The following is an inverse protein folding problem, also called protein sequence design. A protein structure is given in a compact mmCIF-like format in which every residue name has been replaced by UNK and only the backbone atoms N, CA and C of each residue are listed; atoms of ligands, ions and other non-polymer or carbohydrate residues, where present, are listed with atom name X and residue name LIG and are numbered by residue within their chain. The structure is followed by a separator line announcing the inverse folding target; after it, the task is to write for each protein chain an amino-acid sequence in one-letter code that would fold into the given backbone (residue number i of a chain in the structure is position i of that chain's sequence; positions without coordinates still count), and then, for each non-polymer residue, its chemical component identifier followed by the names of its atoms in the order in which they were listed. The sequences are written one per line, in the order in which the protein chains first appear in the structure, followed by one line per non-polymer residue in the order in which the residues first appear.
data_IF_398552503126
#
_entry.id   IF_398552503126
#
_cell.length_a   1.000
_cell.length_b   1.000
_cell.length_c   1.000
_cell.angle_alpha   90.00
_cell.angle_beta   90.00
_cell.angle_gamma   90.00
#
_symmetry.space_group_name_H-M   'P 1'
#
loop_
_entity.id
_entity.type
_entity.pdbx_description
1 polymer ?
#
# COMPACT_ATOMS: atom_id res chain seq x y z
N UNK A 1 14.52 -9.19 4.84
CA UNK A 1 14.01 -8.84 3.65
C UNK A 1 13.46 -7.21 3.68
N UNK A 2 14.43 -6.91 2.61
CA UNK A 2 14.04 -5.09 2.34
C UNK A 2 13.20 -4.92 2.09
N UNK A 3 12.32 -3.87 2.46
CA UNK A 3 10.66 -3.74 2.32
C UNK A 3 10.42 -1.94 2.46
N UNK A 4 9.65 -1.64 1.77
CA UNK A 4 9.39 -0.19 2.05
C UNK A 4 7.44 -0.49 2.06
N UNK A 5 7.06 0.80 2.38
CA UNK A 5 5.81 1.56 2.09
C UNK A 5 5.35 2.61 1.77
N UNK A 6 4.97 2.63 0.05
CA UNK A 6 4.95 3.51 -0.47
C UNK A 6 3.45 3.91 -0.26
N UNK A 7 2.94 5.49 -0.14
CA UNK A 7 1.52 5.64 -0.16
C UNK A 7 1.48 7.22 -0.37
N UNK A 8 -0.17 7.09 -0.96
CA UNK A 8 -0.26 8.57 -1.47
C UNK A 8 -1.00 9.01 -0.29
N UNK A 9 -1.54 10.09 0.29
CA UNK A 9 -2.73 10.93 1.27
C UNK A 9 -3.10 11.83 0.99
N UNK A 10 -4.76 12.08 0.41
CA UNK A 10 -5.31 13.18 0.12
C UNK A 10 -6.10 13.98 1.93
N UNK A 11 -6.25 13.55 2.71
CA UNK A 11 -6.61 13.69 3.83
C UNK A 11 -6.78 13.61 5.30
N UNK A 12 -5.33 12.33 4.99
CA UNK A 12 -4.33 12.03 6.02
C UNK A 12 -4.55 10.66 6.39
N UNK A 13 -5.53 10.26 6.27
CA UNK A 13 -5.78 8.95 6.62
C UNK A 13 -4.67 7.40 6.00
N UNK A 14 -4.84 7.60 5.35
CA UNK A 14 -3.84 6.83 4.50
C UNK A 14 -2.59 6.96 4.88
N UNK A 15 -1.65 7.96 5.08
CA UNK A 15 -0.85 8.18 5.93
C UNK A 15 -0.33 7.83 7.02
N UNK A 16 -1.73 8.12 8.22
CA UNK A 16 -1.78 7.63 9.44
C UNK A 16 -1.32 5.67 9.11
N UNK A 17 -2.65 5.29 8.21
CA UNK A 17 -2.42 3.57 8.31
C UNK A 17 -0.96 3.39 7.69
N UNK A 18 -0.23 4.23 6.59
CA UNK A 18 0.86 4.07 6.00
C UNK A 18 2.23 3.69 7.26
N UNK A 19 2.00 4.71 8.23
CA UNK A 19 3.30 5.03 9.47
C UNK A 19 3.04 3.75 10.09
N UNK A 20 1.53 3.37 10.39
CA UNK A 20 1.74 2.25 11.57
C UNK A 20 2.37 0.76 10.65
N UNK A 21 1.64 1.01 9.49
CA UNK A 21 2.25 -0.35 9.04
C UNK A 21 3.68 -0.44 8.55
N UNK A 22 4.68 0.78 8.55
CA UNK A 22 6.06 0.86 8.23
C UNK A 22 6.38 0.13 9.65
N UNK A 23 6.01 1.07 10.57
CA UNK A 23 6.39 0.81 11.95
C UNK A 23 6.39 -0.67 12.73
N UNK A 24 5.55 -1.18 12.09
CA UNK A 24 5.50 -2.68 12.25
C UNK A 24 6.62 -3.66 11.77
N UNK A 25 6.08 -3.18 10.52
CA UNK A 25 7.61 -4.29 9.54
C UNK A 25 8.86 -3.13 9.38
N UNK A 26 8.85 -2.38 9.74
CA UNK A 26 10.32 -2.05 10.34
C UNK A 26 11.17 -1.33 8.76
N UNK A 27 9.92 -0.91 8.26
CA UNK A 27 10.37 -0.61 6.77
C UNK A 27 10.61 0.84 6.15
N UNK A 28 11.14 0.98 5.19
CA UNK A 28 11.54 2.56 5.07
C UNK A 28 9.81 2.83 4.15
N UNK A 29 9.74 4.45 4.71
CA UNK A 29 8.50 4.62 4.05
C UNK A 29 8.66 6.26 3.24
N UNK A 30 7.49 6.15 2.36
CA UNK A 30 7.88 7.13 0.94
C UNK A 30 6.40 7.31 0.53
N UNK A 31 6.47 8.96 0.50
CA UNK A 31 5.43 9.40 0.04
C UNK A 31 5.21 10.00 -1.43
N UNK A 32 4.43 9.24 -2.25
CA UNK A 32 4.62 9.08 -3.76
C UNK A 32 4.92 10.41 -4.36
N UNK A 33 3.86 11.80 -3.79
CA UNK A 33 4.40 12.68 -3.90
C UNK A 33 5.94 13.56 -4.17
N UNK A 34 6.62 12.88 -3.68
CA UNK A 34 8.08 13.16 -3.15
C UNK A 34 9.33 12.16 -3.52
N UNK A 35 8.21 11.52 -4.62
CA UNK A 35 9.61 9.95 -4.64
C UNK A 35 9.36 9.46 -6.37
N UNK A 36 10.55 8.84 -6.48
CA UNK A 36 10.61 8.72 -8.11
C UNK A 36 10.09 6.96 -8.13
N UNK A 37 9.79 6.74 -9.10
CA UNK A 37 9.25 5.22 -9.36
C UNK A 37 10.92 4.07 -9.19
N UNK A 38 11.43 4.46 -9.67
CA UNK A 38 12.55 4.12 -9.82
C UNK A 38 13.49 3.64 -7.99
N UNK A 39 12.92 4.57 -7.68
CA UNK A 39 13.78 4.54 -5.86
C UNK A 39 13.36 3.11 -5.34
N UNK A 40 12.11 2.58 -5.70
CA UNK A 40 11.58 1.29 -4.78
C UNK A 40 12.34 0.40 -5.70
N UNK A 41 12.75 0.20 -6.64
CA UNK A 41 13.07 -1.18 -7.03
C UNK A 41 14.05 -2.33 -6.73
N UNK A 42 14.94 -1.77 -6.03
CA UNK A 42 15.67 -2.59 -5.34
C UNK A 42 15.22 -3.25 -3.62
N UNK A 43 13.99 -2.46 -3.61
CA UNK A 43 12.91 -3.36 -2.40
C UNK A 43 11.92 -4.66 -2.99
N UNK A 44 12.54 -5.71 -2.14
CA UNK A 44 12.01 -7.30 -2.13
C UNK A 44 10.69 -7.34 -1.72
N UNK A 45 9.74 -6.31 -0.98
CA UNK A 45 8.35 -6.21 -0.75
C UNK A 45 8.18 -4.62 -0.58
N UNK A 46 7.33 -4.69 -1.85
CA UNK A 46 6.29 -3.05 -1.77
C UNK A 46 4.97 -3.39 -0.66
N UNK A 47 4.85 -2.35 -0.25
CA UNK A 47 3.70 -1.70 0.69
C UNK A 47 3.23 -0.92 -0.11
N UNK A 48 2.17 -0.69 -0.72
CA UNK A 48 1.41 0.24 -1.39
C UNK A 48 0.32 0.47 -0.93
N UNK A 49 -0.15 1.87 -0.47
CA UNK A 49 -1.05 2.42 -0.23
C UNK A 49 -2.10 3.64 -1.01
N UNK A 50 -3.32 3.35 -0.67
CA UNK A 50 -3.89 4.69 -1.64
C UNK A 50 -5.36 4.58 -1.46
N UNK A 51 -5.82 6.12 -1.04
CA UNK A 51 -6.89 6.10 -0.92
C UNK A 51 -7.90 5.79 -2.24
N UNK A 52 -9.24 5.51 -1.28
CA UNK A 52 -10.46 5.38 -2.67
C UNK A 52 -10.94 6.28 -3.14
N UNK A 53 -10.50 7.01 -4.52
CA UNK A 53 -11.44 7.67 -4.93
C UNK A 53 -12.34 7.18 -6.65
N UNK A 54 -13.30 7.62 -6.49
CA UNK A 54 -14.43 7.39 -7.25
C UNK A 54 -13.99 5.63 -7.52
N UNK A 55 -14.64 4.66 -6.46
CA UNK A 55 -14.02 3.84 -6.52
C UNK A 55 -12.70 2.71 -7.37
N UNK A 56 -12.07 3.54 -7.17
CA UNK A 56 -10.86 3.42 -8.10
C UNK A 56 -9.64 4.00 -7.08
N UNK A 57 -8.15 3.71 -7.42
CA UNK A 57 -6.95 4.17 -6.62
C UNK A 57 -7.13 5.91 -7.34
N UNK A 58 -6.40 6.53 -6.15
CA UNK A 58 -5.85 7.87 -6.06
C UNK A 58 -4.99 7.90 -7.63
N UNK A 59 -5.33 8.63 -8.54
CA UNK A 59 -4.40 9.27 -9.87
C UNK A 59 -3.46 9.39 -9.58
N UNK A 60 -2.91 9.94 -8.37
CA UNK A 60 -1.39 9.98 -8.45
C UNK A 60 -0.35 8.48 -8.18
N UNK A 61 -1.66 7.47 -7.19
CA UNK A 61 -1.41 6.21 -7.24
C UNK A 61 -1.21 5.27 -8.55
N UNK A 62 -2.24 5.21 -9.39
CA UNK A 62 -2.02 5.41 -10.21
C UNK A 62 -1.43 5.24 -11.64
N UNK A 63 -0.89 6.40 -11.45
CA UNK A 63 0.35 7.30 -12.35
C UNK A 63 1.58 6.38 -11.92
N UNK A 64 2.01 6.70 -10.65
CA UNK A 64 3.06 5.92 -9.74
C UNK A 64 3.34 4.72 -10.41
N UNK A 65 1.78 3.56 -10.45
CA UNK A 65 2.35 2.50 -10.36
C UNK A 65 2.84 2.42 -12.14
N UNK A 66 1.90 2.88 -12.87
CA UNK A 66 2.51 3.40 -14.21
C UNK A 66 3.89 3.57 -14.72
N UNK A 67 4.57 4.44 -14.44
CA UNK A 67 5.45 4.83 -13.95
C UNK A 67 7.01 3.93 -13.69
N UNK A 68 5.94 2.93 -13.11
CA UNK A 68 7.24 2.07 -12.46
C UNK A 68 8.03 1.06 -13.20
N UNK A 69 9.39 0.83 -13.61
CA UNK A 69 9.82 0.06 -14.14
C UNK A 69 9.37 -1.93 -14.02
N UNK A 70 9.59 -2.13 -14.96
CA UNK A 70 10.07 -3.98 -14.75
C UNK A 70 10.40 -4.36 -13.89
N UNK A 71 10.41 -5.59 -12.86
CA UNK A 71 10.95 -6.21 -12.10
C UNK A 71 10.31 -7.29 -12.45
N UNK A 72 11.23 -8.48 -11.88
CA UNK A 72 11.11 -9.96 -11.50
C UNK A 72 11.01 -10.37 -10.04
N UNK A 73 10.02 -11.24 -9.91
CA UNK A 73 9.76 -12.20 -8.50
C UNK A 73 9.90 -10.96 -7.27
N UNK A 74 9.34 -9.97 -7.25
CA UNK A 74 9.11 -8.72 -5.94
C UNK A 74 7.56 -9.49 -5.98
N UNK A 75 7.40 -9.02 -4.11
CA UNK A 75 6.22 -9.12 -3.51
C UNK A 75 5.87 -7.70 -3.14
N UNK A 76 4.29 -7.72 -2.87
CA UNK A 76 3.48 -6.77 -2.31
C UNK A 76 2.47 -7.02 -1.28
N UNK A 77 2.39 -5.78 -0.77
CA UNK A 77 0.93 -6.05 0.15
C UNK A 77 0.51 -4.24 -0.39
N UNK A 78 -0.57 -4.52 -0.13
CA UNK A 78 -2.14 -3.54 -0.40
C UNK A 78 -2.38 -3.00 0.39
N UNK A 79 -2.95 -1.76 0.38
CA UNK A 79 -3.84 -1.51 1.66
C UNK A 79 -4.66 -0.21 0.88
N UNK A 80 -5.72 0.15 1.56
CA UNK A 80 -6.23 1.31 1.15
C UNK A 80 -7.23 1.76 2.24
N UNK A 81 -7.38 3.35 2.00
CA UNK A 81 -8.52 3.83 2.93
C UNK A 81 -10.15 4.46 2.19
N UNK A 82 -11.10 3.75 2.85
CA UNK A 82 -12.43 4.34 1.67
C UNK A 82 -13.22 4.52 2.93
N UNK A 83 -14.17 5.65 2.26
CA UNK A 83 -15.61 6.07 2.72
C UNK A 83 -16.53 5.17 2.94
N UNK A 84 -17.20 4.87 1.83
CA UNK A 84 -18.43 4.22 1.63
C UNK A 84 -18.56 2.82 0.97
N UNK A 85 -17.47 2.91 -0.28
CA UNK A 85 -17.27 1.51 -0.90
C UNK A 85 -16.00 1.61 -2.19
N UNK A 86 -15.94 0.80 -2.50
CA UNK A 86 -15.01 1.13 -3.65
C UNK A 86 -13.59 0.48 -3.18
N UNK A 87 -13.40 0.01 -2.30
CA UNK A 87 -12.07 -1.06 -2.05
C UNK A 87 -11.61 -2.02 -2.40
N UNK A 88 -12.74 -2.97 -2.61
CA UNK A 88 -12.58 -4.29 -3.31
C UNK A 88 -11.86 -3.49 -4.60
N UNK A 89 -12.94 -2.91 -5.77
CA UNK A 89 -11.99 -2.71 -6.70
C UNK A 89 -10.79 -1.74 -7.22
N UNK A 90 -10.67 -1.29 -6.14
CA UNK A 90 -9.30 -0.29 -6.08
C UNK A 90 -8.50 -1.28 -6.01
N UNK A 91 -8.22 -2.17 -4.90
CA UNK A 91 -7.20 -3.46 -4.51
C UNK A 91 -7.42 -4.00 -5.90
N UNK A 92 -8.21 -4.19 -6.20
CA UNK A 92 -7.99 -5.36 -7.97
C UNK A 92 -7.61 -4.26 -8.73
N UNK A 93 -7.61 -3.03 -9.58
CA UNK A 93 -7.15 -2.72 -10.35
C UNK A 93 -5.27 -2.36 -10.06
N UNK A 94 -5.01 -2.11 -8.52
CA UNK A 94 -3.44 -2.06 -8.25
C UNK A 94 -2.92 -3.25 -8.39
N UNK A 95 -3.87 -4.45 -7.78
CA UNK A 95 -2.97 -5.97 -8.04
C UNK A 95 -2.65 -5.81 -9.86
N UNK A 96 -3.93 -5.69 -10.77
CA UNK A 96 -3.81 -6.17 -11.71
C UNK A 96 -2.17 -5.24 -12.51
N UNK A 97 -1.91 -3.89 -12.29
CA UNK A 97 -1.39 -3.52 -12.24
C UNK A 97 0.29 -3.96 -12.34
N UNK A 98 0.40 -3.73 -10.85
CA UNK A 98 1.23 -4.55 -10.30
C UNK A 98 1.46 -5.79 -10.64
N UNK A 99 0.83 -6.87 -11.20
CA UNK A 99 1.07 -8.33 -11.43
C UNK A 99 1.88 -7.52 -12.94
N UNK A 100 1.69 -6.96 -13.90
CA UNK A 100 2.21 -6.67 -15.32
C UNK A 100 4.04 -5.84 -14.71
N UNK A 101 3.92 -5.09 -14.08
CA UNK A 101 5.28 -4.96 -13.17
C UNK A 101 6.07 -5.61 -12.54
N UNK A 102 5.63 -7.04 -12.49
CA UNK A 102 6.27 -7.96 -12.09
C UNK A 102 6.22 -8.25 -10.25
N UNK A 103 5.18 -8.02 -10.00
CA UNK A 103 4.73 -8.28 -8.49
C UNK A 103 4.02 -9.22 -8.08
N UNK A 104 3.59 -10.18 -7.28
CA UNK A 104 2.69 -10.94 -6.64
C UNK A 104 2.29 -10.51 -5.65
N UNK A 105 0.88 -9.91 -5.66
CA UNK A 105 0.35 -9.67 -4.14
C UNK A 105 0.10 -10.69 -3.06
N UNK A 106 0.49 -10.77 -2.20
CA UNK A 106 0.36 -11.54 -0.97
C UNK A 106 -0.88 -11.15 -0.15
N UNK A 107 -0.71 -9.98 -0.19
CA UNK A 107 -1.85 -9.47 0.85
C UNK A 107 -2.91 -8.52 0.79
N UNK A 108 -4.28 -8.36 0.76
CA UNK A 108 -4.56 -6.77 0.51
C UNK A 108 -5.81 -6.26 1.81
N UNK A 109 -5.85 -4.98 2.16
CA UNK A 109 -6.30 -4.90 3.43
C UNK A 109 -6.83 -3.93 2.95
N UNK A 110 -8.19 -3.39 3.87
CA UNK A 110 -8.46 -2.41 3.62
C UNK A 110 -9.50 -1.45 4.73
N UNK A 111 -8.86 -0.08 5.22
CA UNK A 111 -10.00 0.20 6.43
C UNK A 111 -10.65 1.53 5.89
N UNK A 112 -12.08 1.45 6.77
CA UNK A 112 -13.01 2.40 6.24
C UNK A 112 -12.42 3.95 7.02
N UNK A 113 -12.55 4.75 6.03
CA UNK A 113 -11.65 6.46 6.77
C UNK A 113 -12.66 6.68 8.32
N UNK A 114 -11.84 7.38 8.77
CA UNK A 114 -12.05 7.81 10.29
C UNK A 114 -12.30 9.33 10.24
N UNK A 115 -12.74 10.05 11.05
CA UNK A 115 -12.78 11.79 11.37
C UNK A 115 -11.63 11.65 11.76
N UNK A 116 -10.86 12.58 10.96
CA UNK A 116 -9.35 13.30 11.52
C UNK A 116 -9.59 13.29 13.35
N UNK A 117 -10.32 13.18 13.84
CA UNK A 117 -10.40 13.75 15.14
C UNK A 117 -10.65 12.07 16.12
N UNK A 118 -10.50 10.96 15.01
CA UNK A 118 -10.57 9.69 16.09
C UNK A 118 -9.50 9.35 15.98
N UNK A 119 -9.07 8.27 17.24
CA UNK A 119 -8.38 7.61 17.59
C UNK A 119 -8.50 6.35 16.51
N UNK A 120 -6.92 6.15 15.84
CA UNK A 120 -7.68 5.33 14.85
C UNK A 120 -7.15 3.36 15.37
N UNK A 121 -7.52 2.46 15.16
CA UNK A 121 -7.65 1.40 15.20
C UNK A 121 -7.04 0.42 13.99
N UNK A 122 -6.41 0.22 14.53
CA UNK A 122 -5.08 -0.59 13.03
C UNK A 122 -5.19 -1.81 13.22
N UNK A 123 -5.53 -2.33 14.58
CA UNK A 123 -5.17 -3.48 15.09
C UNK A 123 -5.25 -4.87 14.28
N UNK A 124 -6.66 -4.97 13.88
CA UNK A 124 -6.60 -5.78 12.96
C UNK A 124 -5.91 -6.39 11.83
N UNK A 125 -5.78 -4.94 10.65
CA UNK A 125 -5.08 -4.76 9.76
C UNK A 125 -3.45 -5.38 9.88
N UNK A 126 -2.75 -4.40 11.19
CA UNK A 126 -1.52 -5.08 11.27
C UNK A 126 -1.08 -6.61 12.00
N UNK A 127 -2.03 -6.80 12.75
CA UNK A 127 -2.19 -8.28 12.54
C UNK A 127 -1.96 -9.10 11.38
N UNK A 128 -2.62 -8.92 10.57
CA UNK A 128 -2.80 -9.47 9.18
C UNK A 128 -1.47 -8.89 8.63
N UNK A 129 -0.77 -8.00 8.96
CA UNK A 129 0.19 -8.02 7.93
C UNK A 129 1.79 -8.28 8.92
N UNK A 130 1.52 -8.76 10.24
CA UNK A 130 2.43 -9.30 10.77
C UNK A 130 2.59 -10.41 10.28
N UNK A 131 1.37 -11.19 10.13
CA UNK A 131 1.52 -12.76 9.57
C UNK A 131 1.67 -12.99 8.30
N UNK A 132 1.49 -11.70 7.47
CA UNK A 132 2.20 -11.87 6.00
C UNK A 132 3.52 -11.64 5.76
N UNK A 133 4.18 -10.71 7.19
CA UNK A 133 5.62 -10.77 7.16
C UNK A 133 6.41 -11.86 7.64
N UNK A 134 5.62 -12.25 8.61
CA UNK A 134 5.87 -13.99 9.15
C UNK A 134 6.22 -15.06 8.15
N UNK A 135 5.23 -15.04 7.15
CA UNK A 135 5.11 -16.08 6.21
C UNK A 135 6.30 -15.87 5.15
N UNK A 136 6.68 -14.72 4.81
CA UNK A 136 7.84 -13.71 3.72
C UNK A 136 9.06 -14.67 4.36
N UNK A 137 8.91 -14.21 5.35
CA UNK A 137 10.62 -14.36 6.42
C UNK A 137 10.57 -16.49 6.34
N UNK A 138 9.88 -17.22 5.91
CA UNK A 138 10.16 -18.35 6.00
C UNK A 138 10.88 -19.07 5.14
#
# INVERSE_FOLDING_TARGET
MKTCVVYFSRTGNTKRLAQAIAETAKADIYDIAATLPSTIENYELLILGTPVEGASPAKETAEFVENMNQVENKKAVLFCTYRLFGNSRTLKAIEKKLKEKGYQTVLSVSKKGMKPSEVANFTDIINEVKKAMEKLSE
#
